data_IF_933343075840
#
_entry.id   IF_933343075840
#
_cell.length_a   1.000
_cell.length_b   1.000
_cell.length_c   1.000
_cell.angle_alpha   90.00
_cell.angle_beta   90.00
_cell.angle_gamma   90.00
#
_symmetry.space_group_name_H-M   'P 1'
#
loop_
_entity.id
_entity.type
_entity.pdbx_description
1 polymer ?
#
# COMPACT_ATOMS: atom_id res chain seq x y z
N UNK A 1 -28.12 46.83 -13.83
CA UNK A 1 -27.51 46.06 -13.07
C UNK A 1 -27.80 45.62 -11.88
N UNK A 2 -28.15 44.03 -12.33
CA UNK A 2 -28.36 43.09 -11.49
C UNK A 2 -28.70 41.68 -11.65
N UNK A 3 -27.61 40.98 -11.11
CA UNK A 3 -27.33 38.98 -11.40
C UNK A 3 -25.71 39.22 -11.54
N UNK A 4 -25.16 39.64 -11.68
CA UNK A 4 -23.52 39.14 -11.93
C UNK A 4 -22.95 38.68 -10.16
N UNK A 5 -24.11 39.05 -9.35
CA UNK A 5 -23.99 38.10 -7.59
C UNK A 5 -24.19 36.51 -7.15
N UNK A 6 -25.15 36.62 -8.45
CA UNK A 6 -25.10 34.97 -8.43
C UNK A 6 -23.90 33.90 -9.06
N UNK A 7 -23.48 34.25 -9.89
CA UNK A 7 -22.13 33.78 -9.98
C UNK A 7 -20.78 33.82 -9.40
N UNK A 8 -20.97 34.12 -8.61
CA UNK A 8 -20.01 34.18 -7.06
C UNK A 8 -20.55 33.51 -6.19
N UNK A 9 -21.90 33.33 -6.37
CA UNK A 9 -22.21 32.20 -4.84
C UNK A 9 -21.93 30.57 -5.85
N UNK A 10 -22.32 30.03 -7.28
CA UNK A 10 -22.52 29.29 -7.45
C UNK A 10 -20.16 28.52 -7.48
N UNK A 11 -19.33 29.54 -7.45
CA UNK A 11 -17.94 29.39 -7.03
C UNK A 11 -17.58 28.74 -6.10
N UNK A 12 -18.13 29.16 -4.92
CA UNK A 12 -18.27 28.52 -3.65
C UNK A 12 -18.53 26.90 -2.93
N UNK A 13 -19.13 26.49 -4.01
CA UNK A 13 -19.77 24.91 -3.69
C UNK A 13 -18.79 23.79 -4.73
N UNK A 14 -17.76 24.37 -5.25
CA UNK A 14 -16.76 23.28 -6.30
C UNK A 14 -15.78 23.34 -4.63
N UNK A 15 -16.30 22.87 -3.40
CA UNK A 15 -15.02 21.89 -2.51
C UNK A 15 -14.82 20.96 -3.05
N UNK A 16 -13.14 21.13 -3.88
CA UNK A 16 -12.66 20.05 -4.38
C UNK A 16 -12.50 19.12 -3.27
N UNK A 17 -13.06 17.66 -3.14
CA UNK A 17 -13.05 16.78 -2.44
C UNK A 17 -11.89 16.18 -2.66
N UNK A 18 -10.73 16.51 -2.07
CA UNK A 18 -9.51 16.09 -1.92
C UNK A 18 -9.72 14.95 -1.48
N UNK A 19 -9.69 13.72 -2.27
CA UNK A 19 -9.44 12.54 -2.09
C UNK A 19 -8.52 11.89 -0.92
N UNK A 20 -8.90 11.86 0.48
CA UNK A 20 -8.29 11.74 1.76
C UNK A 20 -7.58 10.52 1.55
N UNK A 21 -6.17 10.44 2.11
CA UNK A 21 -5.59 9.34 1.83
C UNK A 21 -6.22 8.14 2.49
N UNK A 22 -6.18 7.08 2.00
CA UNK A 22 -6.83 5.96 2.42
C UNK A 22 -5.93 5.02 3.64
N UNK A 23 -5.98 4.81 4.47
CA UNK A 23 -5.34 4.25 5.37
C UNK A 23 -6.33 3.18 5.83
N UNK A 24 -5.57 1.63 5.33
CA UNK A 24 -6.27 0.72 5.34
C UNK A 24 -5.12 -0.46 6.61
N UNK A 25 -5.83 -1.04 7.41
CA UNK A 25 -5.44 -1.56 8.48
C UNK A 25 -5.40 -3.28 8.22
N UNK A 26 -4.19 -3.79 8.32
CA UNK A 26 -4.34 -5.42 8.50
C UNK A 26 -4.89 -6.12 9.61
N UNK A 27 -6.06 -6.75 9.75
CA UNK A 27 -7.02 -7.64 9.81
C UNK A 27 -5.95 -8.70 10.66
N UNK A 28 -5.53 -9.96 9.16
CA UNK A 28 -5.07 -11.08 9.39
C UNK A 28 -3.85 -10.77 8.49
N UNK A 29 -2.92 -11.50 8.70
CA UNK A 29 -1.70 -11.43 7.86
C UNK A 29 -1.03 -13.25 7.84
N UNK A 30 -0.94 -13.65 6.53
CA UNK A 30 -0.11 -14.83 6.46
C UNK A 30 1.62 -15.04 5.09
N UNK A 31 2.10 -15.52 5.71
CA UNK A 31 3.67 -16.09 5.17
C UNK A 31 3.13 -17.03 4.15
N UNK A 32 3.46 -17.28 3.26
CA UNK A 32 3.54 -18.41 1.99
C UNK A 32 5.36 -18.43 1.88
N UNK A 33 5.78 -19.58 2.72
CA UNK A 33 7.29 -20.53 2.89
C UNK A 33 7.23 -21.84 1.85
N UNK A 34 7.91 -21.93 0.85
CA UNK A 34 7.99 -22.77 -0.21
C UNK A 34 6.17 -23.33 -0.30
N UNK A 35 5.22 -22.70 -0.48
CA UNK A 35 3.94 -23.35 -0.88
C UNK A 35 2.88 -23.46 0.40
N UNK A 36 3.24 -23.27 1.67
CA UNK A 36 2.85 -23.90 2.94
C UNK A 36 2.56 -21.89 3.88
N UNK A 37 1.17 -21.87 3.67
CA UNK A 37 0.66 -20.82 4.54
C UNK A 37 0.48 -21.12 5.95
N UNK A 38 0.83 -19.75 6.46
CA UNK A 38 1.02 -19.59 7.65
C UNK A 38 0.91 -18.47 8.39
N UNK A 39 0.23 -18.56 9.41
CA UNK A 39 -0.25 -16.93 9.98
C UNK A 39 0.67 -16.19 10.80
N UNK A 40 0.93 -15.04 11.08
CA UNK A 40 1.92 -14.67 12.07
C UNK A 40 1.50 -12.81 12.18
N UNK A 41 1.61 -12.43 13.67
CA UNK A 41 1.87 -11.40 13.66
C UNK A 41 2.94 -10.28 14.35
N UNK A 42 2.62 -9.08 14.13
CA UNK A 42 3.97 -8.37 14.58
C UNK A 42 3.59 -7.23 15.61
N UNK A 43 4.95 -7.04 15.98
CA UNK A 43 4.34 -6.19 17.25
C UNK A 43 3.86 -4.40 16.25
N UNK A 44 2.92 -4.39 16.92
CA UNK A 44 2.41 -3.41 16.63
C UNK A 44 1.19 -3.86 15.01
N UNK A 45 0.57 -2.20 14.80
CA UNK A 45 -0.31 -3.11 13.21
C UNK A 45 0.56 -2.33 11.74
N UNK A 46 0.28 -3.36 10.96
CA UNK A 46 0.96 -3.06 9.68
C UNK A 46 -0.50 -2.26 9.07
N UNK A 47 -0.09 -1.20 8.65
CA UNK A 47 -0.96 0.12 7.70
C UNK A 47 -0.20 0.14 6.65
N UNK A 48 -1.53 0.23 5.36
CA UNK A 48 -1.41 0.43 4.53
C UNK A 48 -2.10 1.85 4.10
N UNK A 49 -1.38 3.00 3.51
CA UNK A 49 -1.88 4.36 3.28
C UNK A 49 -1.55 4.64 1.56
N UNK A 50 -2.80 4.21 0.73
CA UNK A 50 -2.92 4.80 -0.33
C UNK A 50 -3.64 5.95 -0.71
N UNK A 51 -2.49 6.80 -1.22
CA UNK A 51 -3.26 8.27 -1.90
C UNK A 51 -3.84 8.35 -3.28
N UNK A 52 -4.92 8.68 -3.10
CA UNK A 52 -5.49 8.75 -4.29
C UNK A 52 -4.98 9.89 -5.05
N UNK A 53 -4.03 10.90 -4.55
CA UNK A 53 -3.33 11.62 -5.59
C UNK A 53 -2.09 11.28 -6.25
N UNK A 54 -1.62 9.72 -6.00
CA UNK A 54 0.04 9.33 -6.11
C UNK A 54 -0.85 8.73 -7.42
N UNK A 55 0.24 7.68 -7.96
CA UNK A 55 0.44 7.18 -9.16
C UNK A 55 -0.36 5.72 -8.80
N UNK A 56 -1.61 5.44 -9.60
CA UNK A 56 -2.49 4.07 -9.27
C UNK A 56 -1.16 2.99 -8.96
N UNK A 57 -1.71 2.43 -7.98
CA UNK A 57 -0.77 1.23 -7.05
C UNK A 57 0.52 1.87 -6.57
N UNK A 58 0.59 3.15 -5.92
CA UNK A 58 1.61 3.53 -4.76
C UNK A 58 0.66 3.49 -3.68
N UNK A 59 1.40 3.07 -2.98
CA UNK A 59 1.33 2.96 -1.40
C UNK A 59 2.33 2.76 -0.61
N UNK A 60 1.98 3.53 0.71
CA UNK A 60 3.37 3.26 1.50
C UNK A 60 2.63 2.21 2.70
N UNK A 61 3.48 2.15 3.60
CA UNK A 61 3.63 0.82 4.45
C UNK A 61 4.16 1.05 5.41
N UNK A 62 3.60 1.02 7.07
CA UNK A 62 3.94 1.24 7.95
C UNK A 62 3.73 -0.12 8.78
N UNK A 63 5.20 -0.32 9.31
CA UNK A 63 5.74 -1.76 10.45
C UNK A 63 7.22 -2.15 10.20
N UNK A 64 8.15 -1.82 10.88
CA UNK A 64 9.35 -2.08 10.85
C UNK A 64 9.63 -3.18 10.89
N UNK A 65 9.20 -3.78 12.08
CA UNK A 65 9.44 -5.53 12.26
C UNK A 65 8.91 -6.28 10.67
N UNK A 66 7.83 -5.91 10.25
CA UNK A 66 7.28 -6.82 8.94
C UNK A 66 8.48 -6.43 7.59
N UNK A 67 8.87 -5.00 7.79
CA UNK A 67 9.33 -4.30 6.76
C UNK A 67 10.53 -4.92 6.12
N UNK A 68 11.70 -5.14 7.72
CA UNK A 68 12.25 -6.16 7.71
C UNK A 68 12.56 -7.42 7.31
N UNK A 69 11.69 -7.93 7.93
CA UNK A 69 11.28 -9.52 7.45
C UNK A 69 11.14 -9.81 5.85
N UNK A 70 10.43 -8.79 5.12
CA UNK A 70 10.31 -8.65 4.24
C UNK A 70 11.40 -8.32 3.30
N UNK A 71 12.17 -7.82 3.76
CA UNK A 71 13.77 -8.00 3.14
C UNK A 71 14.88 -8.68 2.86
N UNK A 72 14.43 -9.99 4.16
CA UNK A 72 15.15 -10.89 4.17
C UNK A 72 16.38 -9.86 5.51
N UNK A 73 16.15 -9.45 6.49
CA UNK A 73 17.03 -8.44 6.91
C UNK A 73 17.99 -8.11 6.19
N UNK A 74 18.06 -7.71 4.64
CA UNK A 74 19.05 -7.01 3.94
C UNK A 74 19.04 -5.39 4.28
N UNK A 75 17.73 -4.92 4.31
CA UNK A 75 17.79 -3.58 4.97
C UNK A 75 18.59 -3.18 5.77
N UNK A 76 19.66 -2.25 5.73
CA UNK A 76 20.55 -1.68 6.65
C UNK A 76 20.03 -0.76 7.33
N UNK A 77 18.81 -0.42 8.31
CA UNK A 77 18.18 0.17 8.92
C UNK A 77 18.66 0.56 10.76
N UNK A 78 19.40 1.43 9.90
CA UNK A 78 20.65 2.20 11.12
C UNK A 78 19.72 2.54 12.24
N UNK A 79 18.26 2.25 12.05
CA UNK A 79 17.41 2.89 13.35
C UNK A 79 16.42 2.33 13.15
N UNK A 80 15.46 1.18 14.30
CA UNK A 80 14.05 1.20 14.35
C UNK A 80 13.02 2.86 13.66
N UNK A 81 13.20 3.28 14.60
CA UNK A 81 12.45 4.96 14.57
C UNK A 81 12.10 5.25 13.30
N UNK A 82 13.56 5.29 12.37
CA UNK A 82 13.89 6.16 11.57
C UNK A 82 13.21 5.41 10.06
N UNK A 83 13.50 3.61 10.29
CA UNK A 83 12.16 3.12 8.98
C UNK A 83 10.99 2.27 9.34
N UNK A 84 10.05 2.88 9.99
CA UNK A 84 9.16 2.62 10.32
C UNK A 84 7.91 2.40 9.49
N UNK A 85 8.20 2.92 7.84
CA UNK A 85 7.47 2.65 6.88
C UNK A 85 8.77 2.67 5.62
N UNK A 86 7.81 2.04 4.19
CA UNK A 86 8.22 2.33 2.83
C UNK A 86 7.55 2.52 2.41
N UNK A 87 8.04 3.31 1.38
CA UNK A 87 7.12 3.58 -0.12
C UNK A 87 7.39 2.95 -1.15
N UNK A 88 6.41 2.42 -1.62
CA UNK A 88 6.21 1.58 -3.06
C UNK A 88 6.12 2.46 -4.01
N UNK A 89 7.10 2.72 -4.90
CA UNK A 89 7.13 4.00 -6.14
C UNK A 89 7.18 3.62 -7.54
N UNK A 90 6.75 4.29 -8.39
CA UNK A 90 7.25 3.92 -9.82
C UNK A 90 6.40 2.73 -10.04
N UNK A 91 4.55 2.43 -9.73
CA UNK A 91 4.57 1.46 -10.00
C UNK A 91 4.25 1.12 -11.53
N UNK A 92 4.55 -0.02 -11.88
CA UNK A 92 4.19 -0.40 -13.53
C UNK A 92 3.01 -1.40 -12.84
N UNK A 93 1.86 -1.42 -13.62
CA UNK A 93 0.83 -2.39 -13.84
C UNK A 93 1.46 -3.78 -14.66
N UNK A 94 0.91 -4.92 -14.08
CA UNK A 94 1.81 -6.06 -14.39
C UNK A 94 0.05 -6.65 -15.49
N UNK A 95 -0.87 -6.91 -13.76
CA UNK A 95 -1.64 -7.47 -14.72
C UNK A 95 -2.75 -7.02 -13.61
N UNK A 96 -4.34 -7.02 -14.56
CA UNK A 96 -5.76 -7.00 -13.82
C UNK A 96 -6.75 -8.02 -14.07
N UNK A 97 -6.98 -8.19 -13.02
CA UNK A 97 -8.31 -9.35 -13.24
C UNK A 97 -9.54 -9.44 -12.47
N UNK A 98 -10.72 -9.78 -12.52
CA UNK A 98 -11.48 -9.56 -11.84
C UNK A 98 -12.07 -11.05 -11.02
N UNK A 99 -11.88 -11.39 -10.34
CA UNK A 99 -12.84 -13.28 -9.92
C UNK A 99 -14.33 -13.04 -10.05
N UNK A 100 -14.96 -14.17 -9.53
CA UNK A 100 -16.24 -14.78 -9.64
C UNK A 100 -17.07 -13.69 -8.84
N UNK A 101 -16.49 -13.72 -7.83
CA UNK A 101 -17.05 -12.16 -6.53
C UNK A 101 -16.80 -10.90 -6.72
N UNK A 102 -16.36 -10.60 -7.79
CA UNK A 102 -16.79 -8.96 -8.67
C UNK A 102 -15.27 -8.61 -7.29
N UNK A 103 -14.43 -9.04 -7.36
CA UNK A 103 -12.99 -8.90 -6.49
C UNK A 103 -11.95 -8.14 -7.71
N UNK A 104 -11.48 -7.41 -7.83
CA UNK A 104 -10.45 -6.64 -8.61
C UNK A 104 -8.98 -6.78 -8.19
N UNK A 105 -8.35 -8.01 -8.54
CA UNK A 105 -7.06 -8.65 -8.44
C UNK A 105 -5.85 -7.27 -8.95
N UNK A 106 -5.47 -6.35 -9.11
CA UNK A 106 -4.27 -5.49 -9.55
C UNK A 106 -3.27 -5.71 -9.05
N UNK A 107 -2.29 -5.96 -10.38
CA UNK A 107 -0.55 -6.32 -9.81
C UNK A 107 -0.08 -5.37 -10.66
N UNK A 108 1.02 -4.80 -9.51
CA UNK A 108 1.94 -3.57 -9.89
C UNK A 108 3.48 -4.38 -9.35
N UNK A 109 4.27 -3.60 -10.16
CA UNK A 109 5.91 -3.89 -10.23
C UNK A 109 6.43 -2.68 -10.22
N UNK A 110 7.13 -2.40 -8.91
CA UNK A 110 7.39 -1.56 -8.52
C UNK A 110 8.53 -1.54 -7.23
N UNK A 111 8.92 0.15 -7.03
CA UNK A 111 10.37 0.35 -6.53
C UNK A 111 9.76 0.01 -5.19
N UNK A 112 10.05 -0.53 -3.48
CA UNK A 112 9.92 -0.57 -2.46
C UNK A 112 10.86 0.49 -2.22
N UNK A 113 11.10 1.71 -1.59
CA UNK A 113 11.79 2.45 -1.14
C UNK A 113 12.01 2.60 0.69
N UNK A 114 12.99 2.52 0.76
CA UNK A 114 13.19 3.00 2.47
C UNK A 114 14.38 3.90 2.13
N UNK A 115 13.58 5.20 3.33
CA UNK A 115 14.29 6.41 2.99
C UNK A 115 14.05 7.19 4.53
N UNK A 116 15.36 7.74 4.62
CA UNK A 116 15.57 8.51 5.98
C UNK A 116 16.71 9.81 5.56
N UNK A 117 16.20 10.53 6.23
CA UNK A 117 17.85 11.87 6.31
C UNK A 117 19.01 12.01 5.01
N UNK A 118 19.61 10.60 5.68
CA UNK A 118 20.85 10.32 5.23
C UNK A 118 20.96 8.89 4.77
N UNK A 119 19.95 8.04 4.86
CA UNK A 119 20.15 6.45 4.18
C UNK A 119 18.77 6.22 3.24
N UNK A 120 19.18 5.62 2.38
CA UNK A 120 18.67 5.18 1.18
C UNK A 120 18.81 3.66 0.86
N UNK A 121 17.84 2.96 0.69
CA UNK A 121 17.68 1.34 0.59
C UNK A 121 16.40 0.99 -0.38
N UNK A 122 16.18 0.60 -1.42
CA UNK A 122 15.53 -0.17 -2.06
C UNK A 122 15.70 -1.45 -3.00
N UNK A 123 14.45 -1.65 -3.04
CA UNK A 123 14.41 -3.39 -3.64
C UNK A 123 13.07 -3.16 -4.62
N UNK A 124 12.98 -4.35 -5.67
CA UNK A 124 12.04 -4.13 -6.27
C UNK A 124 11.16 -5.08 -5.98
N UNK A 125 9.57 -4.72 -5.69
CA UNK A 125 8.34 -5.37 -5.29
C UNK A 125 7.33 -5.54 -6.17
N UNK A 126 6.81 -6.97 -6.34
CA UNK A 126 5.39 -7.03 -6.73
C UNK A 126 4.18 -7.16 -5.64
N UNK A 127 3.43 -6.31 -5.86
CA UNK A 127 2.28 -5.89 -4.53
C UNK A 127 0.93 -6.29 -5.71
N UNK A 128 0.06 -7.03 -5.37
CA UNK A 128 -1.33 -7.33 -5.48
C UNK A 128 -2.25 -6.61 -4.57
N UNK A 129 -2.88 -5.63 -5.58
CA UNK A 129 -3.76 -5.04 -4.37
C UNK A 129 -5.33 -5.55 -5.07
N UNK A 130 -5.86 -6.12 -3.77
CA UNK A 130 -7.66 -6.81 -3.82
C UNK A 130 -8.37 -5.59 -3.70
N UNK A 131 -9.25 -5.26 -4.63
CA UNK A 131 -10.19 -4.13 -4.06
C UNK A 131 -11.37 -4.71 -4.58
N UNK A 132 -13.05 -4.34 -3.71
CA UNK A 132 -14.06 -4.23 -4.06
C UNK A 132 -15.10 -2.94 -3.87
N UNK A 133 -15.95 -2.63 -4.83
CA UNK A 133 -16.82 -1.45 -4.52
C UNK A 133 -15.44 -0.01 -3.95
N UNK A 134 -14.08 0.13 -4.41
CA UNK A 134 -13.64 1.02 -3.77
C UNK A 134 -12.80 0.76 -2.19
N UNK A 135 -13.02 -0.47 -1.93
CA UNK A 135 -12.24 -1.25 -1.01
C UNK A 135 -11.34 -2.04 -0.85
N UNK A 136 -9.99 -1.66 -0.23
CA UNK A 136 -8.94 -2.40 0.05
C UNK A 136 -9.50 -3.90 0.83
N UNK A 137 -9.74 -5.31 0.35
CA UNK A 137 -9.82 -6.39 1.31
C UNK A 137 -8.53 -6.68 1.62
N UNK A 138 -7.53 -6.55 0.90
CA UNK A 138 -6.58 -7.17 0.57
C UNK A 138 -4.95 -6.81 0.14
N UNK A 139 -4.03 -7.52 0.27
CA UNK A 139 -2.91 -7.33 -0.37
C UNK A 139 -2.04 -7.94 -0.23
N UNK A 140 -1.49 -8.36 -1.38
CA UNK A 140 -0.28 -9.44 -1.18
C UNK A 140 0.47 -8.97 -2.16
N UNK A 141 2.12 -9.60 -1.41
CA UNK A 141 3.19 -8.76 -1.47
C UNK A 141 4.35 -9.81 -1.99
N UNK A 142 5.45 -9.52 -3.00
CA UNK A 142 6.81 -10.60 -2.79
C UNK A 142 7.80 -9.76 -3.19
N UNK A 143 9.10 -10.32 -3.32
CA UNK A 143 10.36 -9.61 -4.09
C UNK A 143 10.18 -9.95 -5.20
N UNK A 144 10.46 -8.98 -6.07
CA UNK A 144 10.35 -9.41 -7.17
C UNK A 144 11.87 -10.84 -7.48
N UNK A 145 12.26 -10.70 -7.33
CA UNK A 145 14.19 -11.76 -7.11
C UNK A 145 13.78 -12.92 -6.08
N UNK A 146 12.70 -12.42 -5.02
CA UNK A 146 12.26 -14.00 -3.92
C UNK A 146 11.06 -14.54 -4.76
N UNK A 147 10.58 -15.45 -5.60
CA UNK A 147 9.36 -15.93 -5.90
C UNK A 147 9.41 -17.33 -4.24
N UNK A 148 9.98 -17.60 -3.36
CA UNK A 148 9.99 -19.18 -2.28
C UNK A 148 9.03 -17.82 -1.45
N UNK A 149 9.16 -16.79 -1.37
CA UNK A 149 8.44 -15.96 -0.05
C UNK A 149 7.15 -15.08 -0.84
N UNK A 150 6.03 -15.36 -0.30
CA UNK A 150 4.83 -14.12 -0.57
C UNK A 150 4.10 -14.13 0.82
N UNK A 151 3.89 -12.90 0.98
CA UNK A 151 2.69 -12.33 1.84
C UNK A 151 1.74 -11.61 1.61
N UNK A 152 0.24 -11.91 2.54
CA UNK A 152 -0.96 -11.99 2.00
C UNK A 152 -1.57 -11.06 2.86
N UNK A 153 -2.41 -10.21 3.55
CA UNK A 153 -2.72 -9.61 4.20
C UNK A 153 -4.18 -9.32 4.00
N UNK A 154 -5.43 -9.96 4.88
CA UNK A 154 -6.86 -9.57 5.33
C UNK A 154 -6.69 -7.86 5.41
N UNK A 155 -7.59 -7.02 4.64
CA UNK A 155 -7.59 -5.88 5.56
C UNK A 155 -8.51 -5.69 6.21
N UNK A 156 -9.13 -4.24 7.11
CA UNK A 156 -10.15 -3.66 7.26
C UNK A 156 -10.01 -1.95 7.25
N UNK A 157 -10.91 -0.92 7.32
CA UNK A 157 -11.03 0.57 7.04
C UNK A 157 -10.71 0.65 8.42
N UNK A 158 -9.67 1.26 8.56
CA UNK A 158 -9.14 2.42 9.96
C UNK A 158 -10.53 3.32 10.31
N UNK A 159 -11.06 2.88 11.57
CA UNK A 159 -11.69 3.26 11.96
C UNK A 159 -12.08 4.76 12.27
#
# INVERSE_FOLDING_TARGET
>A
MKNYYALILLLFFVSANYAQSKNVIVDKAWVSESEEWTDFQYAGKIVFSINPNEEPGSLRIGNYDFLYDFTDGKGKFSSKATYSSAEFSHPRKVSASTDKQGVLNTTYEGTLVFQSDKDYYSVIAVITILEKNENVLGVKMKLKDNNRKEYAFSTKPAS
#
